data_IF_313849766905
#
_entry.id   IF_313849766905
#
_cell.length_a   1.000
_cell.length_b   1.000
_cell.length_c   1.000
_cell.angle_alpha   90.00
_cell.angle_beta   90.00
_cell.angle_gamma   90.00
#
_symmetry.space_group_name_H-M   'P 1'
#
loop_
_entity.id
_entity.type
_entity.pdbx_description
1 polymer ?
#
# COMPACT_ATOMS: atom_id res chain seq x y z
N UNK A 1 1.13 -15.20 -7.68
CA UNK A 1 3.08 -15.68 -6.80
C UNK A 1 2.45 -17.00 -6.95
N UNK A 2 1.93 -17.87 -7.36
CA UNK A 2 1.69 -19.17 -7.03
C UNK A 2 3.31 -20.36 -7.22
N UNK A 3 4.16 -19.89 -8.06
CA UNK A 3 5.04 -21.02 -8.34
C UNK A 3 6.72 -20.50 -7.43
N UNK A 4 6.10 -19.73 -6.66
CA UNK A 4 7.72 -19.23 -5.55
C UNK A 4 8.65 -18.33 -6.33
N UNK A 5 7.92 -17.96 -7.37
CA UNK A 5 9.26 -16.52 -7.99
C UNK A 5 8.60 -15.38 -7.70
N UNK A 6 9.43 -14.18 -7.15
CA UNK A 6 9.42 -13.37 -7.04
C UNK A 6 9.24 -12.29 -8.41
N UNK A 7 7.88 -11.57 -7.95
CA UNK A 7 7.93 -10.76 -9.26
C UNK A 7 8.42 -9.47 -9.59
N UNK A 8 9.26 -9.06 -10.36
CA UNK A 8 10.04 -7.97 -10.78
C UNK A 8 9.57 -6.44 -10.70
N UNK A 9 10.13 -5.26 -11.15
CA UNK A 9 9.62 -4.02 -10.99
C UNK A 9 8.61 -3.67 -11.95
N UNK A 10 9.09 -4.34 -13.57
CA UNK A 10 8.75 -4.12 -14.72
C UNK A 10 7.62 -5.46 -14.05
N UNK A 11 7.54 -6.30 -13.69
CA UNK A 11 6.13 -7.46 -13.39
C UNK A 11 4.94 -6.28 -12.74
N UNK A 12 5.28 -5.70 -11.66
CA UNK A 12 4.88 -4.74 -10.62
C UNK A 12 3.77 -3.99 -11.49
N UNK A 13 4.55 -2.82 -12.03
CA UNK A 13 4.21 -2.00 -12.89
C UNK A 13 2.52 -1.80 -13.83
N UNK A 14 2.58 -2.40 -14.40
CA UNK A 14 1.43 -2.42 -15.11
C UNK A 14 -0.19 -2.88 -14.38
N UNK A 15 0.27 -3.83 -13.47
CA UNK A 15 -0.50 -4.00 -11.99
C UNK A 15 -0.98 -2.83 -11.31
N UNK A 16 0.11 -2.19 -11.00
CA UNK A 16 -0.17 -0.83 -10.04
C UNK A 16 -0.53 -0.37 -11.20
N UNK A 17 -0.42 0.59 -12.01
CA UNK A 17 -1.02 1.23 -13.06
C UNK A 17 -2.63 0.49 -12.89
N UNK A 18 -2.93 -0.21 -13.05
CA UNK A 18 -4.39 -0.62 -13.02
C UNK A 18 -4.71 -0.62 -12.00
N UNK A 19 -4.11 -1.11 -10.53
CA UNK A 19 -5.04 -0.44 -9.30
C UNK A 19 -5.22 1.17 -9.34
N UNK A 20 -4.31 2.00 -10.18
CA UNK A 20 -4.26 3.81 -9.32
C UNK A 20 -6.02 4.21 -10.41
N UNK A 21 -6.10 3.28 -11.88
CA UNK A 21 -6.90 3.37 -12.68
C UNK A 21 -8.23 3.13 -11.81
N UNK A 22 -8.51 1.52 -11.05
CA UNK A 22 -9.48 1.59 -10.57
C UNK A 22 -9.51 2.77 -9.27
N UNK A 23 -8.62 2.79 -8.52
CA UNK A 23 -8.81 3.77 -7.54
C UNK A 23 -9.39 5.17 -8.24
N UNK A 24 -9.01 5.83 -9.12
CA UNK A 24 -9.10 7.02 -9.75
C UNK A 24 -10.92 6.98 -10.14
N UNK A 25 -11.68 5.58 -10.83
CA UNK A 25 -13.00 5.56 -10.81
C UNK A 25 -13.51 5.74 -9.87
N UNK A 26 -13.58 4.76 -8.76
CA UNK A 26 -14.09 4.96 -7.08
C UNK A 26 -13.95 6.58 -6.78
N UNK A 27 -12.83 7.22 -6.66
CA UNK A 27 -12.79 9.00 -6.51
C UNK A 27 -13.15 9.39 -7.01
N UNK A 28 -13.39 9.67 -8.49
CA UNK A 28 -14.13 10.32 -9.28
C UNK A 28 -15.59 9.88 -9.17
N UNK A 29 -16.15 8.50 -8.64
CA UNK A 29 -17.48 8.47 -8.49
C UNK A 29 -18.04 8.70 -6.52
N UNK A 30 -17.28 9.87 -6.46
CA UNK A 30 -17.21 9.99 -4.22
C UNK A 30 -17.10 8.24 -3.98
N UNK A 31 -16.85 7.46 -3.99
CA UNK A 31 -17.02 6.11 -3.14
C UNK A 31 -16.10 6.17 -2.45
N UNK A 32 -15.55 5.79 -1.06
CA UNK A 32 -14.55 5.49 -0.07
C UNK A 32 -14.02 3.91 -0.58
N UNK A 33 -12.79 3.76 -1.16
CA UNK A 33 -12.09 2.96 -1.33
C UNK A 33 -10.86 1.93 -0.41
N UNK A 34 -11.31 1.26 0.15
CA UNK A 34 -10.08 0.31 0.93
C UNK A 34 -9.11 -0.62 -0.07
N UNK A 35 -7.99 -0.42 -0.79
CA UNK A 35 -7.25 -1.84 -1.47
C UNK A 35 -6.18 -1.94 -0.10
N UNK A 36 -6.09 -3.54 -0.47
CA UNK A 36 -5.27 -4.39 0.09
C UNK A 36 -3.95 -3.98 -1.28
N UNK A 37 -2.67 -4.15 -0.63
CA UNK A 37 -1.34 -4.16 -1.69
C UNK A 37 -0.63 -4.12 -0.82
N UNK A 38 0.45 -4.78 -1.05
CA UNK A 38 1.85 -4.48 -0.28
C UNK A 38 2.62 -3.01 -0.94
N UNK A 39 2.41 -2.34 -1.71
CA UNK A 39 3.33 -1.46 -1.94
C UNK A 39 4.47 -1.44 -1.28
N UNK A 40 5.43 -1.85 -1.39
CA UNK A 40 6.72 -2.37 -0.66
C UNK A 40 7.65 -1.17 -0.99
N UNK A 41 7.41 -0.76 -2.14
CA UNK A 41 8.34 0.42 -2.59
C UNK A 41 8.19 1.36 -2.47
N UNK A 42 8.64 3.05 -2.26
CA UNK A 42 8.10 4.02 -2.40
C UNK A 42 7.89 4.62 -4.15
N UNK A 43 8.41 3.92 -4.95
CA UNK A 43 7.83 3.86 -6.07
C UNK A 43 6.67 3.19 -6.31
N UNK A 44 6.28 2.11 -5.68
CA UNK A 44 5.24 1.63 -5.91
C UNK A 44 3.96 2.45 -5.68
N UNK A 45 4.08 3.14 -4.09
CA UNK A 45 3.50 4.21 -3.57
C UNK A 45 3.05 5.47 -4.35
N UNK A 46 4.06 6.20 -5.16
CA UNK A 46 3.93 7.18 -6.12
C UNK A 46 3.05 6.46 -7.20
N UNK A 47 3.36 5.47 -8.04
CA UNK A 47 2.08 5.00 -8.77
C UNK A 47 0.93 4.90 -8.72
N UNK A 48 0.89 4.58 -7.55
CA UNK A 48 -0.62 3.86 -6.87
C UNK A 48 -1.63 5.63 -7.06
N UNK A 49 -0.60 7.07 -6.85
CA UNK A 49 -0.98 7.92 -6.12
C UNK A 49 -1.01 8.70 -7.52
N UNK A 50 -0.16 8.47 -8.66
CA UNK A 50 0.08 9.43 -9.78
C UNK A 50 -0.48 8.48 -10.83
N UNK A 51 -0.57 7.24 -11.45
CA UNK A 51 -0.70 6.47 -12.40
C UNK A 51 0.47 6.08 -12.69
N UNK A 52 0.54 5.80 -14.16
CA UNK A 52 1.90 5.99 -15.24
C UNK A 52 2.48 6.98 -15.51
N UNK A 53 1.89 8.24 -15.28
CA UNK A 53 2.75 9.43 -15.32
C UNK A 53 3.96 9.61 -14.38
N UNK A 54 3.49 9.07 -13.34
CA UNK A 54 4.32 8.85 -12.09
C UNK A 54 5.82 8.27 -12.34
N UNK A 55 5.83 7.12 -13.24
CA UNK A 55 6.92 6.43 -13.82
C UNK A 55 7.48 7.28 -14.56
N UNK A 56 7.10 7.94 -16.04
CA UNK A 56 7.79 9.04 -16.91
C UNK A 56 8.37 10.39 -16.58
N UNK A 57 8.11 10.95 -15.17
CA UNK A 57 8.30 12.12 -14.71
C UNK A 57 9.37 12.10 -13.76
N UNK A 58 10.72 12.21 -14.10
CA UNK A 58 12.09 12.82 -13.12
C UNK A 58 11.81 14.17 -12.97
N UNK A 59 10.52 14.93 -13.63
CA UNK A 59 10.63 16.29 -13.26
C UNK A 59 9.40 16.67 -12.42
N UNK A 60 9.30 17.57 -12.14
CA UNK A 60 8.55 18.62 -10.98
C UNK A 60 6.91 18.21 -11.96
N UNK A 61 5.84 17.74 -10.99
CA UNK A 61 4.46 17.66 -11.91
C UNK A 61 4.36 19.18 -12.23
N UNK A 62 4.28 19.50 -12.99
CA UNK A 62 3.01 20.89 -13.67
C UNK A 62 1.51 20.21 -13.21
N UNK A 63 0.65 21.43 -12.59
CA UNK A 63 -0.50 21.20 -12.51
C UNK A 63 -1.24 21.02 -14.09
N UNK A 64 -1.38 19.59 -14.39
CA UNK A 64 -1.98 18.86 -15.47
C UNK A 64 -3.63 18.56 -15.67
N UNK A 65 -4.21 17.98 -16.37
CA UNK A 65 -5.55 17.98 -15.97
C UNK A 65 -5.86 16.48 -14.56
N UNK A 66 -4.85 15.93 -14.75
CA UNK A 66 -4.88 14.47 -13.76
C UNK A 66 -4.29 14.49 -12.57
N UNK A 67 -4.91 15.45 -11.15
CA UNK A 67 -3.92 15.61 -10.06
C UNK A 67 -4.08 14.04 -9.39
N UNK A 68 -2.85 14.20 -8.56
CA UNK A 68 -2.55 13.16 -7.75
C UNK A 68 -3.39 12.77 -6.90
N UNK A 69 -3.61 11.26 -6.58
CA UNK A 69 -4.81 10.98 -6.00
C UNK A 69 -4.54 11.11 -4.49
N UNK A 70 -5.21 11.48 -3.49
CA UNK A 70 -4.91 11.43 -2.04
C UNK A 70 -5.23 10.23 -1.49
N UNK A 71 -4.03 9.34 -1.25
CA UNK A 71 -4.16 8.03 -0.75
C UNK A 71 -3.66 8.75 1.02
N UNK A 72 -4.04 7.59 1.81
CA UNK A 72 -3.63 7.38 3.32
C UNK A 72 -2.89 5.88 2.76
N UNK A 73 -2.04 5.36 3.12
CA UNK A 73 -0.92 3.94 3.13
C UNK A 73 -1.20 3.94 4.76
N UNK A 74 -1.80 2.56 5.04
CA UNK A 74 -1.78 2.39 6.51
C UNK A 74 -0.64 1.28 6.15
N UNK A 75 0.44 1.47 6.88
CA UNK A 75 1.36 0.73 7.21
C UNK A 75 1.26 -0.32 8.16
N UNK A 76 1.10 -1.59 8.21
CA UNK A 76 0.58 -2.72 9.12
C UNK A 76 2.13 -3.04 9.23
N UNK A 77 3.08 -2.55 10.78
CA UNK A 77 4.26 -2.85 10.98
C UNK A 77 4.21 -4.07 12.04
N UNK A 78 5.45 -5.01 11.70
CA UNK A 78 5.59 -5.86 12.95
C UNK A 78 6.74 -6.83 12.81
N UNK A 79 7.36 -7.65 13.93
CA UNK A 79 8.53 -8.36 13.59
C UNK A 79 8.06 -9.13 12.88
N UNK A 80 9.10 -10.01 12.32
CA UNK A 80 9.19 -11.06 11.12
C UNK A 80 8.80 -12.37 11.84
N UNK A 81 8.93 -12.70 12.91
CA UNK A 81 8.39 -13.87 13.82
C UNK A 81 7.00 -13.65 14.05
N UNK A 82 6.19 -12.58 14.40
CA UNK A 82 4.44 -12.01 14.77
C UNK A 82 4.44 -12.67 13.22
N UNK A 83 4.92 -12.04 12.23
CA UNK A 83 3.74 -12.08 10.75
C UNK A 83 4.54 -13.34 10.22
N UNK A 84 5.27 -14.46 10.73
CA UNK A 84 5.30 -15.62 10.55
C UNK A 84 4.73 -16.60 11.01
N UNK A 85 4.31 -16.58 11.98
CA UNK A 85 3.78 -17.28 13.15
C UNK A 85 2.20 -16.79 12.85
N UNK A 86 1.78 -16.28 12.31
CA UNK A 86 0.19 -15.95 11.73
C UNK A 86 -0.01 -16.44 10.36
N UNK A 87 1.07 -16.75 9.53
CA UNK A 87 0.90 -17.29 8.25
C UNK A 87 0.92 -18.90 8.24
N UNK A 88 1.77 -19.37 9.14
CA UNK A 88 2.02 -20.93 9.44
C UNK A 88 0.31 -20.65 9.84
N UNK A 89 -0.25 -20.42 10.85
CA UNK A 89 -1.51 -20.95 11.02
C UNK A 89 -2.87 -20.77 9.97
N UNK A 90 -2.18 -20.08 8.56
CA UNK A 90 -3.64 -20.58 7.82
C UNK A 90 -2.89 -21.58 7.23
N UNK A 91 -4.34 -22.15 6.92
CA UNK A 91 -5.00 -23.02 6.03
C UNK A 91 -5.26 -22.99 5.22
N UNK A 92 -3.70 -23.44 4.13
CA UNK A 92 -4.76 -23.61 2.56
C UNK A 92 -3.44 -23.08 1.91
N UNK A 93 -2.69 -21.94 2.18
CA UNK A 93 -1.63 -20.88 1.49
C UNK A 93 -0.55 -21.26 2.20
N UNK A 94 0.66 -22.20 1.84
CA UNK A 94 2.05 -22.13 2.34
C UNK A 94 2.54 -21.03 1.74
N UNK A 95 3.08 -19.77 2.41
CA UNK A 95 3.99 -18.87 1.77
C UNK A 95 5.37 -19.44 2.16
N UNK A 96 6.52 -19.47 1.62
CA UNK A 96 7.88 -20.00 1.45
C UNK A 96 7.94 -18.90 2.42
N UNK A 97 9.09 -19.19 3.60
CA UNK A 97 9.91 -18.20 4.64
C UNK A 97 10.40 -17.33 4.19
N UNK A 98 11.09 -17.85 2.59
CA UNK A 98 11.94 -17.11 1.77
C UNK A 98 11.66 -16.02 1.04
N UNK A 99 10.33 -16.09 0.42
CA UNK A 99 9.01 -15.13 0.19
C UNK A 99 9.16 -14.36 1.22
N UNK A 100 8.92 -14.70 2.21
CA UNK A 100 8.41 -13.27 3.51
C UNK A 100 10.04 -12.64 3.62
N UNK A 101 10.98 -13.12 3.60
CA UNK A 101 12.54 -12.66 4.01
C UNK A 101 12.46 -11.56 2.61
N UNK A 102 12.05 -11.80 1.72
CA UNK A 102 12.15 -11.19 0.45
C UNK A 102 11.38 -9.91 0.69
N UNK A 103 10.26 -9.91 0.83
CA UNK A 103 9.33 -8.61 1.06
C UNK A 103 9.93 -7.94 1.94
N UNK A 104 10.21 -8.51 3.35
CA UNK A 104 11.30 -7.78 4.10
C UNK A 104 12.50 -6.90 3.54
N UNK A 105 12.92 -7.45 2.74
CA UNK A 105 13.92 -6.83 2.06
C UNK A 105 13.95 -5.89 0.96
N UNK A 106 12.78 -5.85 0.47
CA UNK A 106 12.22 -5.17 -0.51
C UNK A 106 11.02 -3.91 0.16
N UNK A 107 11.02 -3.95 1.58
CA UNK A 107 10.35 -2.93 2.53
C UNK A 107 11.01 -1.91 2.07
N UNK A 108 10.44 -0.68 1.88
CA UNK A 108 10.89 0.57 1.76
C UNK A 108 9.95 1.47 2.75
N UNK A 109 9.77 1.00 4.10
CA UNK A 109 8.39 1.94 4.65
C UNK A 109 8.34 3.77 4.66
N UNK A 110 7.25 3.47 4.95
CA UNK A 110 6.31 4.74 4.07
C UNK A 110 7.26 5.96 5.48
N UNK A 111 7.46 7.40 4.73
CA UNK A 111 7.99 8.29 5.53
C UNK A 111 7.70 9.43 5.03
N UNK A 112 8.00 10.73 5.81
CA UNK A 112 7.21 11.78 5.28
C UNK A 112 7.96 12.24 3.88
N UNK A 113 7.08 13.29 2.98
CA UNK A 113 6.09 13.60 2.92
C UNK A 113 5.00 12.62 2.76
N UNK A 114 4.72 11.50 2.52
CA UNK A 114 3.80 10.47 2.23
C UNK A 114 2.76 10.77 3.42
N UNK A 115 1.76 10.33 2.67
CA UNK A 115 0.31 10.69 3.68
C UNK A 115 0.73 8.99 3.79
N UNK A 116 0.80 8.59 6.01
CA UNK A 116 0.86 7.03 5.89
C UNK A 116 0.33 7.17 7.43
N UNK A 117 -0.11 6.13 8.11
CA UNK A 117 0.45 6.21 9.69
C UNK A 117 0.74 4.52 9.66
N UNK A 118 1.42 4.47 10.49
CA UNK A 118 2.20 3.16 10.93
C UNK A 118 1.15 2.49 11.76
N UNK A 119 0.69 1.17 12.10
CA UNK A 119 -0.19 0.45 13.30
C UNK A 119 0.66 -0.67 13.75
N UNK A 120 0.71 -0.96 14.56
CA UNK A 120 1.66 -2.18 15.18
C UNK A 120 1.18 -3.21 15.20
N UNK A 121 1.51 -4.61 14.18
CA UNK A 121 0.38 -5.90 14.50
C UNK A 121 1.20 -6.64 15.74
N UNK A 122 1.70 -5.81 16.34
CA UNK A 122 1.54 -6.71 18.21
C UNK A 122 0.08 -6.48 18.85
N UNK A 123 -0.38 -5.27 18.55
CA UNK A 123 -1.75 -4.73 19.04
C UNK A 123 -2.53 -6.18 18.94
N UNK A 124 -3.53 -6.80 19.90
CA UNK A 124 -5.19 -6.93 19.59
C UNK A 124 -5.68 -6.43 18.20
N UNK A 125 -6.34 -7.38 17.31
CA UNK A 125 -7.26 -6.71 15.97
C UNK A 125 -8.16 -5.58 16.56
N UNK A 126 -8.73 -5.91 17.27
CA UNK A 126 -9.96 -4.89 18.16
C UNK A 126 -9.20 -3.17 17.80
N UNK A 127 -7.61 -2.98 18.68
CA UNK A 127 -6.90 -1.88 18.84
C UNK A 127 -6.52 -1.66 17.49
N UNK A 128 -6.04 -2.66 16.45
CA UNK A 128 -5.66 -2.41 15.09
C UNK A 128 -6.54 -1.43 14.19
N UNK A 129 -7.71 -2.37 14.24
CA UNK A 129 -9.36 -1.57 13.77
C UNK A 129 -9.29 -0.57 14.40
N UNK A 130 -9.40 -0.08 15.89
CA UNK A 130 -9.56 1.34 16.18
C UNK A 130 -8.62 2.24 15.87
N UNK A 131 -7.72 2.04 15.93
CA UNK A 131 -6.48 2.92 15.12
C UNK A 131 -6.64 3.75 13.81
N UNK A 132 -6.57 2.84 12.96
CA UNK A 132 -7.01 3.15 11.35
C UNK A 132 -8.19 3.61 11.39
N UNK A 133 -9.72 3.18 11.85
CA UNK A 133 -11.09 4.29 12.18
C UNK A 133 -10.94 5.11 12.44
N UNK A 134 -9.82 5.83 13.62
CA UNK A 134 -9.51 6.76 14.05
C UNK A 134 -9.03 7.81 13.16
N UNK A 135 -7.77 7.20 12.63
CA UNK A 135 -6.98 7.82 11.31
C UNK A 135 -7.97 8.01 10.26
N UNK A 136 -8.35 7.28 10.10
CA UNK A 136 -9.72 7.65 8.67
C UNK A 136 -10.83 8.76 9.13
N UNK A 137 -11.50 8.92 9.99
CA UNK A 137 -12.14 9.94 10.31
C UNK A 137 -11.23 11.12 11.11
N UNK A 138 -9.73 11.39 11.66
CA UNK A 138 -9.54 12.40 11.45
C UNK A 138 -8.87 12.74 10.21
N UNK A 139 -8.79 12.17 9.25
CA UNK A 139 -8.30 12.73 7.91
C UNK A 139 -9.34 13.14 6.88
N UNK A 140 -10.53 12.75 7.37
CA UNK A 140 -12.07 13.17 6.65
C UNK A 140 -12.46 14.78 7.05
N UNK A 141 -11.10 15.00 8.54
CA UNK A 141 -11.48 16.48 8.78
C UNK A 141 -11.27 17.75 8.17
N UNK A 142 -10.87 17.50 6.78
CA UNK A 142 -10.45 18.60 5.70
C UNK A 142 -11.68 19.04 5.22
N UNK A 143 -12.42 20.53 5.79
CA UNK A 143 -13.71 21.02 4.80
C UNK A 143 -12.97 21.44 3.98
N UNK A 144 -14.47 21.74 2.98
CA UNK A 144 -14.10 22.21 1.85
C UNK A 144 -13.10 23.08 1.48
#
# INVERSE_FOLDING_TARGET
MEEGIPLNDEDRIPWLCTLHDILRREDTSRQDTILACSALKKMYRRVLIGGASAIESNQPEQPGENPPLKILFVHLDGPKDIIAARLEKRRGHFMPLELLQSQFDTLEPPSAPENFITVSLEKPLPEILLQIETAILQGEALPE
#
